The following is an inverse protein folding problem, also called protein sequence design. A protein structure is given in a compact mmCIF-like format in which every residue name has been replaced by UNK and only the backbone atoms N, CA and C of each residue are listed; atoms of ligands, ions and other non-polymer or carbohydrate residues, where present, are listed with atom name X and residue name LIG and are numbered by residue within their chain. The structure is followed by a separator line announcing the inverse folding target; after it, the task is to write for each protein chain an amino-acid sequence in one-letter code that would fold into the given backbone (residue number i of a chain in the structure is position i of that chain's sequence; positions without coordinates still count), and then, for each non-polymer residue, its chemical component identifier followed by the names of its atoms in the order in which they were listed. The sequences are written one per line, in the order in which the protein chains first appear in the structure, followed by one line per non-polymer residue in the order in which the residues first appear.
data_IF_147720530675
#
_entry.id   IF_147720530675
#
_cell.length_a   1.000
_cell.length_b   1.000
_cell.length_c   1.000
_cell.angle_alpha   90.00
_cell.angle_beta   90.00
_cell.angle_gamma   90.00
#
_symmetry.space_group_name_H-M   'P 1'
#
loop_
_entity.id
_entity.type
_entity.pdbx_description
1 polymer ?
#
# COMPACT_ATOMS: atom_id res chain seq x y z
N UNK A 1 6.67 -32.16 -19.01
CA UNK A 1 6.97 -30.54 -19.13
C UNK A 1 5.98 -29.59 -19.88
N UNK A 2 4.54 -29.23 -19.59
CA UNK A 2 3.94 -28.50 -20.05
C UNK A 2 4.78 -27.08 -19.80
N UNK A 3 5.17 -26.13 -20.44
CA UNK A 3 5.89 -24.91 -20.72
C UNK A 3 4.64 -24.13 -19.96
N UNK A 4 4.69 -23.12 -19.01
CA UNK A 4 3.99 -21.79 -18.57
C UNK A 4 2.73 -21.51 -19.95
N UNK A 5 1.60 -22.25 -19.27
CA UNK A 5 0.69 -21.59 -20.51
C UNK A 5 -0.11 -20.04 -19.93
N UNK A 6 0.85 -19.08 -20.14
CA UNK A 6 0.13 -17.97 -19.34
C UNK A 6 -0.24 -16.87 -20.17
N UNK A 7 -1.23 -16.61 -20.78
CA UNK A 7 -1.51 -15.63 -21.48
C UNK A 7 -0.32 -14.24 -20.95
N UNK A 8 0.20 -14.25 -21.79
CA UNK A 8 1.54 -13.12 -22.02
C UNK A 8 1.01 -12.31 -22.97
N UNK A 9 0.81 -10.44 -22.11
CA UNK A 9 0.50 -9.87 -23.06
C UNK A 9 1.92 -8.92 -23.14
N UNK A 10 2.35 -9.30 -24.42
CA UNK A 10 4.16 -8.64 -24.32
C UNK A 10 3.66 -7.30 -25.18
N UNK A 11 3.18 -6.57 -24.49
CA UNK A 11 3.21 -5.33 -24.36
C UNK A 11 4.26 -4.04 -25.06
N UNK A 12 4.37 -4.05 -26.32
CA UNK A 12 5.79 -4.08 -26.62
C UNK A 12 5.29 -1.90 -27.02
N UNK A 13 5.36 -1.49 -25.77
CA UNK A 13 5.23 -0.28 -25.31
C UNK A 13 6.86 0.75 -25.88
N UNK A 14 6.78 1.21 -27.28
CA UNK A 14 7.97 2.05 -27.81
C UNK A 14 7.86 3.44 -26.18
N UNK A 15 8.20 3.04 -25.42
CA UNK A 15 8.61 4.30 -24.74
C UNK A 15 9.15 5.46 -25.13
N UNK A 16 8.44 6.36 -25.76
CA UNK A 16 9.22 7.86 -26.80
C UNK A 16 10.22 8.44 -25.67
N UNK A 17 11.33 7.97 -25.81
CA UNK A 17 12.47 8.72 -25.66
C UNK A 17 12.67 10.32 -24.30
N UNK A 18 13.43 9.42 -23.71
CA UNK A 18 14.62 10.12 -23.08
C UNK A 18 15.62 10.01 -23.81
N UNK A 19 16.03 11.04 -24.83
CA UNK A 19 17.05 10.99 -26.30
C UNK A 19 18.40 10.56 -24.98
N UNK A 20 18.79 9.56 -24.90
CA UNK A 20 20.03 9.33 -24.48
C UNK A 20 21.12 9.17 -25.83
N UNK A 21 22.45 9.53 -25.27
CA UNK A 21 23.54 9.06 -26.52
C UNK A 21 23.50 7.76 -26.99
N UNK A 22 24.53 7.64 -27.90
CA UNK A 22 24.77 6.49 -29.10
C UNK A 22 25.15 5.28 -28.14
N UNK A 23 26.03 5.79 -26.72
CA UNK A 23 26.91 4.82 -25.87
C UNK A 23 25.66 4.62 -24.80
N UNK A 24 25.41 3.60 -24.28
CA UNK A 24 24.67 2.72 -23.42
C UNK A 24 23.52 1.74 -23.36
N UNK A 25 23.09 1.37 -22.08
CA UNK A 25 22.01 0.67 -22.14
C UNK A 25 20.54 1.26 -23.20
N UNK A 26 19.39 0.87 -23.51
CA UNK A 26 18.62 1.45 -24.15
C UNK A 26 17.05 0.29 -24.41
N UNK A 27 16.04 0.07 -23.90
CA UNK A 27 15.03 -0.90 -23.35
C UNK A 27 14.47 -1.19 -24.87
N UNK A 28 14.73 -2.32 -25.47
CA UNK A 28 14.09 -3.34 -26.28
C UNK A 28 12.88 -3.42 -26.45
N UNK A 29 12.33 -3.94 -25.20
CA UNK A 29 11.05 -4.24 -24.66
C UNK A 29 10.64 -4.39 -23.20
N UNK A 30 9.46 -4.56 -22.65
CA UNK A 30 8.78 -4.83 -21.47
C UNK A 30 8.52 -5.95 -21.67
N UNK A 31 8.22 -6.62 -20.38
CA UNK A 31 7.85 -8.03 -20.06
C UNK A 31 7.04 -7.81 -18.75
N UNK A 32 5.53 -8.75 -19.01
CA UNK A 32 4.87 -8.56 -17.77
C UNK A 32 4.59 -9.97 -17.37
N UNK A 33 4.89 -10.22 -16.21
CA UNK A 33 4.89 -11.52 -15.93
C UNK A 33 3.64 -12.25 -15.60
N UNK A 34 2.58 -11.23 -14.86
CA UNK A 34 1.58 -11.42 -14.57
C UNK A 34 0.23 -11.10 -15.80
N UNK A 35 -0.42 -11.78 -15.18
CA UNK A 35 -1.83 -11.60 -16.29
C UNK A 35 -2.63 -9.93 -16.31
N UNK A 36 -2.91 -9.14 -16.77
CA UNK A 36 -3.83 -8.19 -16.81
C UNK A 36 -4.50 -7.79 -15.45
N UNK A 37 -5.79 -8.89 -15.17
CA UNK A 37 -6.39 -8.77 -14.25
C UNK A 37 -5.14 -8.46 -12.86
N UNK A 38 -4.31 -9.35 -12.30
CA UNK A 38 -3.09 -9.62 -11.72
C UNK A 38 -2.97 -7.72 -11.07
N UNK A 39 -2.69 -7.35 -12.38
CA UNK A 39 -1.55 -6.15 -12.70
C UNK A 39 -2.98 -5.05 -11.81
N UNK A 40 -3.57 -4.68 -12.84
CA UNK A 40 -4.82 -4.10 -11.75
C UNK A 40 -5.25 -4.06 -10.85
N UNK A 41 -5.27 -5.04 -9.78
CA UNK A 41 -5.52 -5.56 -8.75
C UNK A 41 -4.37 -5.08 -7.39
N UNK A 42 -2.90 -5.49 -8.24
CA UNK A 42 -2.14 -4.62 -7.86
C UNK A 42 -1.30 -3.46 -7.80
N UNK A 43 -1.11 -3.04 -9.16
CA UNK A 43 -0.46 -1.87 -9.46
C UNK A 43 -1.12 -0.71 -8.97
N UNK A 44 -0.76 0.36 -8.41
CA UNK A 44 -1.61 1.59 -8.68
C UNK A 44 -2.07 2.10 -9.66
N UNK A 45 -1.86 2.14 -11.27
CA UNK A 45 -1.64 2.85 -12.12
C UNK A 45 -0.57 2.31 -13.80
N UNK A 46 -0.76 2.26 -14.48
CA UNK A 46 0.32 2.08 -16.01
C UNK A 46 0.94 3.09 -15.62
N UNK A 47 0.99 4.41 -15.33
CA UNK A 47 1.75 5.35 -15.44
C UNK A 47 2.54 5.03 -14.70
N UNK A 48 2.54 4.55 -13.19
CA UNK A 48 3.68 4.50 -12.33
C UNK A 48 4.35 3.30 -12.68
N UNK A 49 3.64 2.18 -13.47
CA UNK A 49 4.79 1.17 -14.02
C UNK A 49 5.53 1.49 -14.48
N UNK A 50 4.83 2.25 -15.84
CA UNK A 50 5.79 3.06 -16.64
C UNK A 50 7.00 3.72 -16.15
N UNK A 51 6.63 4.99 -15.23
CA UNK A 51 7.28 5.52 -14.54
C UNK A 51 8.78 4.79 -13.84
N UNK A 52 8.33 3.71 -13.16
CA UNK A 52 9.58 2.82 -12.42
C UNK A 52 10.20 2.07 -13.80
N UNK A 53 9.60 1.28 -14.68
CA UNK A 53 10.09 0.91 -15.71
C UNK A 53 11.22 1.86 -16.35
N UNK A 54 11.41 3.07 -16.86
CA UNK A 54 12.20 4.04 -16.97
C UNK A 54 13.10 4.65 -16.44
N UNK A 55 13.09 4.03 -14.92
CA UNK A 55 14.06 4.41 -13.48
C UNK A 55 15.22 3.21 -14.07
N UNK A 56 14.77 2.22 -13.93
CA UNK A 56 15.41 0.99 -14.29
C UNK A 56 15.98 0.99 -15.34
N UNK A 57 15.68 1.36 -16.45
CA UNK A 57 16.71 1.85 -17.61
C UNK A 57 17.57 3.07 -17.35
N UNK A 58 17.24 4.16 -16.44
CA UNK A 58 18.18 4.99 -16.73
C UNK A 58 19.25 4.45 -15.85
N UNK A 59 18.99 3.97 -14.78
CA UNK A 59 20.10 3.14 -13.75
C UNK A 59 21.06 2.05 -15.05
N UNK A 60 20.56 1.57 -15.48
CA UNK A 60 21.46 0.25 -16.59
C UNK A 60 21.88 1.18 -17.51
N UNK A 61 21.47 2.50 -18.37
CA UNK A 61 22.23 3.49 -18.95
C UNK A 61 23.30 3.93 -18.31
N UNK A 62 22.90 4.26 -16.99
CA UNK A 62 24.29 4.97 -16.53
C UNK A 62 25.31 4.16 -16.16
N UNK A 63 24.88 3.09 -15.69
CA UNK A 63 25.98 1.50 -16.08
C UNK A 63 26.81 1.29 -16.81
N UNK A 64 26.25 1.25 -18.12
CA UNK A 64 26.79 0.83 -18.68
C UNK A 64 27.37 2.03 -20.02
N UNK A 65 27.44 2.76 -19.77
CA UNK A 65 28.08 3.96 -20.45
C UNK A 65 29.90 4.07 -20.20
N UNK A 66 29.96 3.19 -18.60
CA UNK A 66 31.28 2.88 -18.09
C UNK A 66 31.78 1.44 -18.27
N UNK A 67 31.05 0.73 -18.72
CA UNK A 67 31.23 -1.05 -18.46
C UNK A 67 30.32 -1.24 -19.33
N UNK A 68 31.52 -2.61 -20.10
CA UNK A 68 30.71 -3.03 -21.33
C UNK A 68 29.33 -3.83 -21.13
N UNK A 69 28.47 -3.75 -22.14
CA UNK A 69 27.19 -4.37 -22.08
C UNK A 69 27.58 -5.95 -22.46
N UNK A 70 26.99 -6.91 -21.33
CA UNK A 70 26.44 -8.24 -21.87
C UNK A 70 26.14 -8.82 -23.12
N UNK A 71 26.19 -9.99 -23.59
CA UNK A 71 25.92 -10.49 -25.05
C UNK A 71 24.50 -10.64 -24.83
N UNK A 72 23.86 -10.61 -26.09
CA UNK A 72 22.35 -11.07 -26.04
C UNK A 72 22.32 -12.68 -25.59
N UNK A 73 20.97 -13.19 -25.03
CA UNK A 73 20.27 -12.46 -24.88
C UNK A 73 20.42 -11.77 -23.26
N UNK A 74 20.18 -10.14 -22.46
CA UNK A 74 20.11 -10.03 -21.41
C UNK A 74 18.91 -9.36 -21.14
N UNK A 75 18.36 -10.06 -19.87
CA UNK A 75 17.39 -9.22 -19.42
C UNK A 75 17.55 -9.20 -17.95
N UNK A 76 16.68 -7.78 -17.84
CA UNK A 76 16.96 -7.24 -15.96
C UNK A 76 15.27 -7.49 -15.40
N UNK A 77 15.30 -8.53 -14.48
CA UNK A 77 14.02 -8.78 -14.04
C UNK A 77 13.75 -8.00 -12.30
N UNK A 78 12.95 -7.01 -12.42
CA UNK A 78 12.68 -6.28 -11.01
C UNK A 78 11.34 -7.25 -10.45
N UNK A 79 11.23 -7.80 -9.39
CA UNK A 79 10.22 -7.92 -8.37
C UNK A 79 9.60 -6.81 -7.06
N UNK A 80 8.69 -6.75 -7.32
CA UNK A 80 8.47 -5.46 -6.26
C UNK A 80 7.31 -6.03 -5.51
N UNK A 81 7.77 -6.05 -4.14
CA UNK A 81 6.68 -6.50 -2.70
C UNK A 81 5.73 -5.35 -2.48
N UNK A 82 4.94 -5.87 -1.99
CA UNK A 82 4.54 -4.55 -0.81
C UNK A 82 4.88 -4.01 0.44
N UNK A 83 4.88 -2.97 0.69
CA UNK A 83 5.98 -2.04 1.60
C UNK A 83 7.02 -1.38 0.72
N UNK A 84 6.84 -1.33 -0.56
CA UNK A 84 7.97 -0.72 -1.50
C UNK A 84 9.67 -1.78 -1.16
N UNK A 85 9.48 -2.80 -1.08
CA UNK A 85 11.07 -3.69 -1.72
C UNK A 85 11.09 -4.29 -2.75
N UNK A 86 12.47 -4.19 -3.26
CA UNK A 86 12.23 -4.67 -4.64
C UNK A 86 13.67 -5.47 -4.27
N UNK A 87 13.58 -6.51 -5.46
CA UNK A 87 14.71 -6.97 -5.80
C UNK A 87 14.60 -7.45 -7.46
N UNK A 88 16.26 -7.63 -7.58
CA UNK A 88 16.85 -7.46 -9.65
C UNK A 88 17.08 -9.29 -9.71
N UNK A 89 17.10 -9.69 -10.56
CA UNK A 89 17.42 -10.85 -11.09
C UNK A 89 17.78 -10.22 -12.29
N UNK A 90 19.47 -11.29 -13.17
CA UNK A 90 19.39 -11.05 -14.53
C UNK A 90 19.14 -12.44 -15.27
N UNK A 91 19.02 -12.64 -16.62
CA UNK A 91 19.23 -13.31 -17.45
C UNK A 91 20.01 -13.42 -18.54
N UNK A 92 20.93 -13.71 -18.28
CA UNK A 92 22.22 -13.84 -19.00
C UNK A 92 22.38 -15.26 -20.10
N UNK A 93 23.27 -15.52 -20.68
CA UNK A 93 23.49 -17.04 -21.30
C UNK A 93 25.34 -17.04 -20.83
N UNK A 94 25.72 -16.47 -19.48
CA UNK A 94 26.73 -17.07 -18.85
C UNK A 94 26.90 -17.01 -17.32
N UNK A 95 26.68 -17.33 -16.49
CA UNK A 95 26.85 -17.18 -15.23
C UNK A 95 28.07 -15.95 -14.81
N UNK A 96 28.80 -16.24 -15.31
CA UNK A 96 30.58 -14.95 -15.34
C UNK A 96 30.06 -13.85 -15.65
N UNK A 97 29.07 -14.04 -16.71
CA UNK A 97 28.53 -12.89 -16.72
C UNK A 97 27.87 -11.72 -15.63
N UNK A 98 26.79 -12.87 -15.05
CA UNK A 98 25.75 -12.06 -14.00
C UNK A 98 26.97 -11.91 -12.44
N UNK A 99 27.97 -12.48 -12.37
CA UNK A 99 28.98 -11.91 -11.09
C UNK A 99 29.65 -10.69 -12.00
N UNK A 100 29.58 -10.75 -12.82
CA UNK A 100 30.75 -9.30 -13.10
C UNK A 100 29.33 -7.87 -12.95
N UNK A 101 28.72 -8.56 -13.39
CA UNK A 101 26.85 -6.98 -13.29
C UNK A 101 26.48 -6.67 -11.88
N UNK A 102 26.91 -7.78 -10.88
CA UNK A 102 26.58 -7.77 -9.44
C UNK A 102 26.77 -6.22 -8.87
N UNK A 103 26.95 -5.43 -9.31
CA UNK A 103 27.19 -3.83 -8.75
C UNK A 103 26.28 -2.75 -9.46
N UNK A 104 25.85 -4.18 -10.87
CA UNK A 104 24.44 -3.25 -11.15
C UNK A 104 23.08 -3.59 -10.57
N UNK A 105 23.35 -4.72 -10.24
CA UNK A 105 22.17 -5.35 -9.10
C UNK A 105 21.92 -4.38 -8.04
N UNK A 106 22.55 -4.16 -6.80
CA UNK A 106 22.83 -3.37 -6.33
C UNK A 106 21.98 -1.82 -6.23
N UNK A 107 22.67 -0.96 -7.57
CA UNK A 107 22.23 0.09 -8.06
C UNK A 107 20.88 -0.07 -8.68
N UNK A 108 20.10 -0.99 -8.94
CA UNK A 108 18.51 -1.33 -9.53
C UNK A 108 17.94 -1.87 -8.21
N UNK A 109 18.38 -2.25 -7.35
CA UNK A 109 17.93 -2.33 -6.09
C UNK A 109 17.36 -1.45 -5.05
N UNK A 110 18.35 -0.16 -5.70
CA UNK A 110 18.50 1.17 -4.78
C UNK A 110 17.44 2.03 -5.07
N UNK A 111 16.82 1.44 -7.02
CA UNK A 111 15.72 2.50 -7.44
C UNK A 111 14.45 2.55 -6.33
N UNK A 112 13.72 3.57 -5.97
CA UNK A 112 12.64 3.53 -5.12
C UNK A 112 11.87 2.57 -6.31
N UNK A 113 11.53 1.49 -5.26
CA UNK A 113 9.86 0.80 -5.61
C UNK A 113 8.50 1.32 -5.84
N UNK A 114 8.06 1.06 -6.81
CA UNK A 114 6.33 1.41 -7.20
C UNK A 114 5.79 0.67 -5.91
N UNK A 115 4.57 1.27 -5.13
CA UNK A 115 3.99 1.01 -4.31
C UNK A 115 2.46 0.09 -4.69
N UNK A 116 3.05 -1.38 -4.28
CA UNK A 116 1.76 -2.20 -4.68
C UNK A 116 1.24 -2.97 -3.46
N UNK A 117 0.18 -3.60 -3.61
CA UNK A 117 -0.89 -3.32 -2.92
C UNK A 117 -1.02 -5.80 -3.00
N UNK A 118 -1.72 -6.40 -2.08
CA UNK A 118 -1.99 -7.55 -2.70
C UNK A 118 -1.15 -8.71 -3.28
N UNK A 119 0.20 -8.42 -3.73
CA UNK A 119 0.87 -8.85 -3.98
C UNK A 119 2.23 -8.35 -4.37
N UNK A 120 2.91 -9.36 -4.81
CA UNK A 120 3.96 -8.79 -5.64
C UNK A 120 3.90 -8.82 -7.03
N UNK A 121 4.58 -7.45 -8.04
CA UNK A 121 4.26 -7.61 -9.24
C UNK A 121 5.79 -7.92 -9.99
N UNK A 122 6.08 -8.13 -10.84
CA UNK A 122 7.55 -8.64 -11.67
C UNK A 122 7.39 -7.93 -12.95
N UNK A 123 8.22 -7.58 -13.07
CA UNK A 123 8.66 -6.60 -14.35
C UNK A 123 10.00 -6.82 -14.88
N UNK A 124 9.88 -7.46 -16.54
CA UNK A 124 11.18 -7.85 -17.02
C UNK A 124 11.65 -6.51 -18.07
N UNK A 125 13.28 -6.08 -18.20
CA UNK A 125 13.13 -5.00 -19.29
C UNK A 125 14.23 -6.01 -20.20
N UNK A 126 14.57 -5.80 -21.22
CA UNK A 126 15.54 -6.25 -21.99
C UNK A 126 15.80 -5.41 -22.84
N UNK A 127 17.39 -5.46 -23.46
CA UNK A 127 17.86 -4.03 -24.49
C UNK A 127 18.01 -4.70 -25.95
N UNK A 128 17.72 -3.41 -26.29
CA UNK A 128 17.27 -3.63 -27.71
C UNK A 128 18.29 -4.54 -28.57
N UNK A 129 19.26 -5.12 -27.99
CA UNK A 129 19.87 -6.24 -28.80
C UNK A 129 19.38 -7.44 -28.66
N UNK A 130 18.89 -8.02 -27.22
CA UNK A 130 18.29 -9.07 -27.22
C UNK A 130 17.14 -9.11 -27.79
N UNK A 131 16.31 -7.44 -28.06
CA UNK A 131 14.89 -7.74 -28.61
C UNK A 131 14.83 -7.80 -30.26
N UNK A 132 15.78 -7.82 -30.69
CA UNK A 132 16.48 -7.84 -32.15
C UNK A 132 16.63 -9.06 -32.08
N UNK A 133 17.54 -9.87 -31.14
CA UNK A 133 18.20 -10.91 -31.60
C UNK A 133 16.54 -12.36 -31.41
N UNK A 134 15.70 -12.53 -30.35
CA UNK A 134 14.93 -12.95 -30.09
C UNK A 134 13.75 -12.97 -31.08
N UNK A 135 13.50 -12.03 -32.29
CA UNK A 135 12.57 -11.81 -32.83
C UNK A 135 11.44 -12.05 -32.17
N UNK A 136 9.80 -12.01 -32.83
CA UNK A 136 8.48 -12.34 -32.37
C UNK A 136 8.49 -14.24 -31.34
N UNK A 137 9.22 -14.75 -31.36
CA UNK A 137 8.98 -15.87 -31.61
C UNK A 137 9.47 -16.53 -30.02
N UNK A 138 10.04 -16.21 -28.79
CA UNK A 138 9.88 -17.17 -27.75
C UNK A 138 9.02 -17.49 -27.24
N UNK A 139 9.81 -18.85 -26.40
CA UNK A 139 8.58 -19.98 -26.28
C UNK A 139 8.19 -19.86 -24.59
N UNK A 140 8.18 -18.09 -24.23
CA UNK A 140 8.01 -18.03 -23.38
C UNK A 140 8.55 -17.01 -22.80
N UNK A 141 8.25 -16.18 -20.89
CA UNK A 141 9.15 -15.41 -20.68
C UNK A 141 10.55 -15.45 -20.33
N UNK A 142 11.61 -14.78 -20.29
CA UNK A 142 12.75 -15.28 -20.27
C UNK A 142 12.90 -15.83 -18.15
N UNK A 143 13.45 -16.71 -18.06
CA UNK A 143 13.88 -17.35 -16.33
C UNK A 143 14.91 -17.07 -16.05
N UNK A 144 15.59 -16.60 -14.54
CA UNK A 144 16.98 -16.00 -14.39
C UNK A 144 17.12 -17.73 -13.60
N UNK A 145 18.54 -18.30 -14.06
CA UNK A 145 18.87 -19.42 -13.47
C UNK A 145 18.25 -19.98 -12.33
N UNK A 146 18.73 -19.12 -11.38
CA UNK A 146 18.25 -19.25 -10.04
C UNK A 146 16.68 -19.47 -9.61
N UNK A 147 15.72 -19.13 -10.50
CA UNK A 147 14.85 -19.45 -10.30
C UNK A 147 14.13 -20.68 -10.58
N UNK A 148 14.90 -21.42 -12.51
CA UNK A 148 15.10 -22.29 -12.93
C UNK A 148 15.48 -23.64 -11.55
N UNK A 149 16.89 -23.34 -11.12
CA UNK A 149 17.12 -24.54 -10.03
C UNK A 149 16.06 -24.24 -8.80
N UNK A 150 16.00 -23.63 -8.48
CA UNK A 150 14.55 -23.19 -7.08
C UNK A 150 13.33 -24.47 -7.42
N UNK A 151 12.74 -23.99 -9.09
CA UNK A 151 11.54 -24.82 -9.51
C UNK A 151 12.28 -26.28 -9.59
N UNK A 152 13.27 -26.73 -9.99
CA UNK A 152 13.62 -27.68 -10.46
C UNK A 152 13.62 -28.61 -8.82
N UNK A 153 14.33 -27.99 -7.71
CA UNK A 153 14.72 -28.39 -6.67
C UNK A 153 13.59 -28.68 -6.06
N UNK A 154 12.32 -28.16 -6.05
CA UNK A 154 11.06 -27.67 -5.21
C UNK A 154 9.89 -28.89 -6.20
N UNK A 155 10.30 -29.60 -7.37
CA UNK A 155 9.67 -30.60 -8.09
C UNK A 155 8.36 -29.94 -8.42
N UNK A 156 7.95 -28.79 -8.41
CA UNK A 156 6.95 -27.89 -8.80
C UNK A 156 6.61 -27.26 -9.93
N UNK A 157 5.64 -27.43 -10.75
CA UNK A 157 5.64 -26.95 -12.06
C UNK A 157 5.26 -25.28 -11.56
N UNK A 158 6.05 -24.45 -11.08
CA UNK A 158 5.72 -23.31 -11.05
C UNK A 158 4.94 -22.52 -12.17
N UNK A 159 3.30 -22.17 -11.79
CA UNK A 159 2.29 -21.56 -12.51
C UNK A 159 2.23 -20.48 -12.66
N UNK A 160 2.96 -19.83 -11.75
CA UNK A 160 2.76 -18.39 -11.63
C UNK A 160 3.61 -17.16 -10.65
N UNK A 161 4.20 -16.34 -10.90
CA UNK A 161 4.84 -15.67 -10.37
C UNK A 161 5.32 -15.25 -8.94
N UNK A 162 3.96 -15.83 -8.27
CA UNK A 162 3.94 -15.96 -6.62
C UNK A 162 4.47 -17.13 -6.18
N UNK A 163 4.29 -17.67 -6.70
CA UNK A 163 5.24 -19.56 -6.20
C UNK A 163 6.73 -19.54 -6.57
N UNK A 164 7.03 -18.64 -7.81
CA UNK A 164 8.50 -18.86 -7.84
C UNK A 164 9.29 -17.53 -6.62
N UNK A 165 8.54 -16.71 -6.56
CA UNK A 165 9.12 -15.58 -5.66
C UNK A 165 9.27 -15.76 -4.05
N UNK A 166 8.21 -17.20 -3.95
CA UNK A 166 8.06 -17.60 -2.75
C UNK A 166 8.95 -18.82 -2.13
N UNK A 167 9.82 -19.10 -3.53
CA UNK A 167 11.12 -19.76 -3.13
C UNK A 167 12.45 -19.27 -3.42
N UNK A 168 12.64 -18.10 -4.55
CA UNK A 168 13.77 -17.49 -4.15
C UNK A 168 13.61 -15.78 -3.35
N UNK A 169 12.80 -15.54 -3.28
CA UNK A 169 12.43 -14.73 -2.28
C UNK A 169 11.38 -14.85 -1.18
N UNK A 170 11.62 -15.59 0.03
CA UNK A 170 10.59 -15.51 0.54
C UNK A 170 10.78 -14.64 1.44
N UNK A 171 9.07 -14.42 1.73
CA UNK A 171 8.57 -12.83 2.62
C UNK A 171 9.85 -13.52 4.19
N UNK A 172 9.79 -12.41 4.51
CA UNK A 172 10.29 -12.08 5.75
C UNK A 172 9.47 -12.46 7.09
N UNK A 173 9.32 -13.17 8.25
CA UNK A 173 8.03 -13.16 9.54
C UNK A 173 7.03 -12.43 9.34
N UNK A 174 7.40 -11.08 9.62
CA UNK A 174 7.14 -9.39 9.10
C UNK A 174 6.06 -9.58 8.07
N UNK A 175 6.77 -9.59 6.71
CA UNK A 175 6.13 -9.74 5.36
C UNK A 175 4.76 -10.77 5.26
N UNK A 176 4.95 -12.29 6.03
CA UNK A 176 4.04 -12.95 5.93
C UNK A 176 2.95 -12.62 7.03
N UNK A 177 3.34 -11.86 8.59
CA UNK A 177 2.41 -11.54 8.80
C UNK A 177 1.33 -10.00 8.44
N UNK A 178 1.99 -9.43 7.26
CA UNK A 178 0.83 -8.19 7.13
C UNK A 178 0.35 -8.98 5.49
N UNK A 179 0.95 -10.10 4.75
CA UNK A 179 -0.59 -10.80 3.67
C UNK A 179 -1.25 -11.07 4.43
N UNK A 180 -0.97 -11.52 5.76
CA UNK A 180 -1.84 -12.75 6.03
C UNK A 180 -2.97 -11.73 6.85
N UNK A 181 -2.89 -10.27 6.82
CA UNK A 181 -3.81 -9.11 7.30
C UNK A 181 -4.17 -8.51 5.84
N UNK A 182 -4.16 -9.33 4.94
CA UNK A 182 -5.03 -8.82 3.88
C UNK A 182 -5.80 -9.48 3.34
N UNK A 183 -6.10 -10.90 3.31
CA UNK A 183 -6.98 -12.30 3.29
C UNK A 183 -8.19 -11.49 4.33
N UNK A 184 -7.88 -10.67 5.20
CA UNK A 184 -8.83 -10.33 6.08
C UNK A 184 -10.61 -10.02 5.63
N UNK A 185 -11.58 -10.76 5.94
CA UNK A 185 -12.60 -10.31 5.47
C UNK A 185 -13.75 -8.93 6.40
N UNK A 186 -14.16 -7.92 5.60
CA UNK A 186 -14.27 -6.95 5.99
C UNK A 186 -16.02 -6.87 6.22
N UNK A 187 -16.62 -6.05 7.28
CA UNK A 187 -17.57 -6.01 7.31
C UNK A 187 -18.24 -4.34 7.57
N UNK A 188 -19.14 -3.35 7.21
CA UNK A 188 -19.93 -2.43 7.56
C UNK A 188 -20.06 -2.68 9.14
N UNK A 189 -19.78 -1.22 9.66
CA UNK A 189 -20.05 -1.03 11.22
C UNK A 189 -20.85 0.10 11.12
N UNK A 190 -21.91 0.38 11.52
CA UNK A 190 -22.25 1.55 12.10
C UNK A 190 -22.31 1.75 13.40
N UNK A 191 -21.83 3.37 13.35
CA UNK A 191 -21.12 4.21 14.46
C UNK A 191 -22.72 4.98 14.79
N UNK A 192 -23.02 4.41 16.22
CA UNK A 192 -24.14 4.82 16.68
C UNK A 192 -23.91 5.86 17.89
N UNK A 193 -24.90 7.36 17.81
CA UNK A 193 -26.32 7.23 17.69
C UNK A 193 -26.41 8.46 16.02
N UNK A 194 -24.98 8.13 15.35
CA UNK A 194 -25.13 9.02 14.73
C UNK A 194 -25.25 8.16 13.00
N UNK A 195 -25.37 6.98 13.14
CA UNK A 195 -26.10 6.57 11.93
C UNK A 195 -24.63 5.83 11.04
N UNK A 196 -23.50 6.70 11.54
CA UNK A 196 -22.35 6.24 10.44
C UNK A 196 -22.09 5.15 10.18
N UNK A 197 -20.81 4.78 9.06
CA UNK A 197 -20.37 3.76 8.43
C UNK A 197 -19.17 3.71 8.51
N UNK A 198 -18.60 2.17 8.97
CA UNK A 198 -17.09 2.28 8.58
C UNK A 198 -16.68 0.93 8.21
N UNK A 199 -16.26 0.67 7.68
CA UNK A 199 -15.46 -0.73 7.33
C UNK A 199 -14.54 -1.59 8.15
N UNK A 200 -14.92 -2.41 8.87
CA UNK A 200 -13.84 -3.16 9.59
C UNK A 200 -13.51 -4.34 9.29
N UNK A 201 -12.32 -4.82 10.14
CA UNK A 201 -12.28 -6.48 10.06
C UNK A 201 -13.80 -7.27 10.69
N UNK A 202 -13.90 -8.25 9.90
CA UNK A 202 -15.11 -8.57 10.55
C UNK A 202 -14.92 -9.88 12.22
N UNK A 203 -13.84 -9.80 12.13
CA UNK A 203 -12.98 -10.59 13.31
C UNK A 203 -12.68 -9.69 14.59
N UNK A 204 -12.93 -8.43 14.50
CA UNK A 204 -12.71 -7.15 15.10
C UNK A 204 -13.58 -7.12 16.09
N UNK A 205 -13.22 -6.34 17.11
CA UNK A 205 -14.54 -6.07 18.00
C UNK A 205 -14.83 -4.59 17.63
N UNK A 206 -16.41 -4.37 18.89
CA UNK A 206 -16.31 -3.12 18.29
C UNK A 206 -17.17 -2.66 19.48
N UNK A 207 -16.77 -1.25 20.44
CA UNK A 207 -17.30 -0.93 21.48
C UNK A 207 -18.03 0.45 21.43
N UNK A 208 -18.48 1.27 21.80
CA UNK A 208 -18.51 2.71 21.96
C UNK A 208 -19.27 3.48 23.57
N UNK A 209 -18.62 4.51 24.00
CA UNK A 209 -19.32 5.06 24.61
C UNK A 209 -19.48 6.58 24.68
N UNK A 210 -20.63 7.00 25.41
CA UNK A 210 -21.03 8.30 25.12
C UNK A 210 -21.65 9.38 26.33
N UNK A 211 -20.74 10.63 26.14
CA UNK A 211 -21.03 11.49 27.32
C UNK A 211 -21.31 12.99 26.69
N UNK A 212 -22.58 13.64 26.71
CA UNK A 212 -22.89 14.93 26.54
C UNK A 212 -22.39 14.89 25.24
N UNK A 213 -21.72 15.53 24.64
CA UNK A 213 -21.37 16.24 23.18
C UNK A 213 -20.25 15.38 22.56
N UNK A 214 -19.30 14.37 23.34
CA UNK A 214 -18.35 13.48 23.04
C UNK A 214 -18.75 12.42 22.71
N UNK A 215 -19.05 11.66 21.66
CA UNK A 215 -18.93 9.89 20.93
C UNK A 215 -17.54 9.69 20.95
N UNK A 216 -17.92 8.20 21.18
CA UNK A 216 -16.13 7.26 21.08
C UNK A 216 -16.75 6.34 20.47
N UNK A 217 -16.15 5.59 19.44
CA UNK A 217 -16.12 4.22 19.05
C UNK A 217 -14.77 3.98 19.15
N UNK A 218 -14.47 2.35 19.81
CA UNK A 218 -13.00 1.65 19.42
C UNK A 218 -13.90 0.48 18.72
N UNK A 219 -12.49 0.64 17.65
CA UNK A 219 -12.85 -0.71 16.73
C UNK A 219 -11.73 -1.19 17.07
N UNK A 220 -11.54 -2.82 17.60
CA UNK A 220 -9.73 -3.41 18.56
C UNK A 220 -10.29 -4.90 18.02
N UNK A 221 -8.32 -4.98 17.53
CA UNK A 221 -8.22 -6.88 17.84
C UNK A 221 -8.56 -7.49 19.09
N UNK A 222 -8.15 -6.54 20.21
CA UNK A 222 -8.69 -7.09 21.22
C UNK A 222 -10.04 -7.15 22.35
N UNK A 223 -10.63 -8.07 22.49
CA UNK A 223 -12.09 -7.81 22.88
C UNK A 223 -11.89 -6.86 23.95
N UNK A 224 -12.58 -5.44 24.35
CA UNK A 224 -12.44 -4.63 25.46
C UNK A 224 -13.75 -4.56 26.10
N UNK A 225 -14.66 -5.33 25.25
CA UNK A 225 -15.98 -5.12 26.76
C UNK A 225 -16.02 -5.00 27.78
N UNK A 226 -15.19 -5.73 28.68
CA UNK A 226 -15.06 -6.17 29.87
C UNK A 226 -13.94 -5.11 30.37
N UNK A 227 -13.62 -4.02 29.92
CA UNK A 227 -13.04 -2.86 30.56
C UNK A 227 -11.39 -3.27 30.43
N UNK A 228 -11.38 -4.07 29.67
CA UNK A 228 -9.66 -4.19 28.82
C UNK A 228 -9.08 -3.46 28.55
N UNK A 229 -8.00 -2.88 28.15
CA UNK A 229 -7.04 -2.43 26.85
C UNK A 229 -6.98 -3.53 26.04
N UNK A 230 -6.76 -2.44 24.81
CA UNK A 230 -6.43 -2.82 23.33
C UNK A 230 -4.69 -2.17 22.68
N UNK A 231 -4.65 -3.13 22.19
CA UNK A 231 -2.94 -2.72 21.85
C UNK A 231 -2.87 -2.42 20.30
N UNK A 232 -4.03 -2.58 19.55
CA UNK A 232 -3.97 -2.82 18.28
C UNK A 232 -5.85 -2.20 17.78
N UNK A 233 -5.73 -1.19 17.39
CA UNK A 233 -7.39 -0.83 16.95
C UNK A 233 -7.52 0.48 16.67
N UNK A 234 -8.41 0.97 16.67
CA UNK A 234 -8.71 2.38 15.86
C UNK A 234 -9.58 2.94 16.91
N UNK A 235 -9.21 4.57 17.47
CA UNK A 235 -10.28 5.11 18.26
C UNK A 235 -10.53 6.26 17.76
N UNK A 236 -12.11 6.25 17.18
CA UNK A 236 -12.71 7.63 17.07
C UNK A 236 -13.57 8.55 17.97
N UNK A 237 -13.08 9.73 18.09
CA UNK A 237 -13.87 10.45 19.31
C UNK A 237 -14.21 11.95 17.98
N UNK A 238 -15.93 11.65 18.00
CA UNK A 238 -16.14 13.08 17.88
C UNK A 238 -16.85 14.11 18.53
N UNK A 239 -16.46 15.21 18.51
CA UNK A 239 -16.52 16.62 20.15
C UNK A 239 -17.53 17.40 19.20
N UNK A 240 -18.95 17.55 19.44
CA UNK A 240 -19.46 18.59 19.15
C UNK A 240 -19.79 20.09 19.63
N UNK A 241 -20.25 20.91 19.17
CA UNK A 241 -20.05 22.12 20.28
C UNK A 241 -18.75 22.94 20.22
N UNK A 242 -17.94 22.48 19.41
CA UNK A 242 -16.34 22.55 20.44
C UNK A 242 -16.40 24.39 20.76
N UNK A 243 -16.69 25.41 19.97
CA UNK A 243 -16.58 26.57 19.93
C UNK A 243 -17.25 26.81 21.27
N UNK A 244 -18.56 26.46 21.56
CA UNK A 244 -19.41 26.81 22.59
C UNK A 244 -18.33 26.45 23.95
N UNK A 245 -18.05 24.82 23.98
CA UNK A 245 -17.45 24.28 24.91
C UNK A 245 -15.89 24.77 25.26
N UNK A 246 -15.56 25.14 24.85
CA UNK A 246 -13.84 24.95 24.48
C UNK A 246 -13.73 26.91 24.19
N UNK A 247 -14.19 27.75 23.52
CA UNK A 247 -14.18 29.24 23.21
C UNK A 247 -13.37 29.22 21.83
N UNK A 248 -12.83 27.66 21.23
CA UNK A 248 -11.75 27.67 20.06
C UNK A 248 -12.30 27.31 19.10
N UNK A 249 -12.30 27.42 17.67
CA UNK A 249 -13.12 26.83 16.42
C UNK A 249 -12.43 25.41 16.25
N UNK A 250 -13.21 24.19 15.37
CA UNK A 250 -12.89 23.26 15.55
C UNK A 250 -11.51 22.77 14.90
N UNK A 251 -10.86 23.49 14.05
CA UNK A 251 -9.85 23.63 13.65
C UNK A 251 -8.68 24.12 14.65
N UNK A 252 -8.78 25.06 15.17
CA UNK A 252 -7.60 25.38 16.00
C UNK A 252 -7.82 24.44 17.60
N UNK A 253 -9.12 23.59 17.76
CA UNK A 253 -9.14 22.84 18.75
C UNK A 253 -7.95 21.92 18.69
N UNK A 254 -8.17 20.98 17.48
CA UNK A 254 -7.61 20.12 16.94
C UNK A 254 -5.98 19.99 16.53
N UNK A 255 -5.51 21.54 16.23
CA UNK A 255 -4.12 21.70 15.86
C UNK A 255 -3.89 21.80 16.89
N UNK A 256 -4.09 22.27 18.44
CA UNK A 256 -4.10 22.26 19.61
C UNK A 256 -3.67 20.74 20.06
N UNK A 257 -4.55 19.96 19.75
CA UNK A 257 -4.23 18.68 20.18
C UNK A 257 -3.08 18.38 19.22
N UNK A 258 -2.76 18.45 17.84
CA UNK A 258 -1.28 17.39 17.09
C UNK A 258 -0.05 17.91 18.05
N UNK A 259 -0.27 19.72 18.14
CA UNK A 259 0.85 20.46 18.86
C UNK A 259 1.13 20.02 19.97
N UNK A 260 0.58 19.33 21.13
CA UNK A 260 0.54 18.75 22.49
C UNK A 260 0.93 17.15 22.38
N UNK A 261 0.81 16.89 20.97
CA UNK A 261 1.69 15.52 20.87
C UNK A 261 2.52 15.12 19.81
N UNK A 262 3.15 16.30 19.18
CA UNK A 262 4.45 16.50 18.89
C UNK A 262 5.30 17.42 19.80
N UNK A 263 4.54 17.72 20.68
CA UNK A 263 5.55 18.35 22.04
C UNK A 263 6.19 17.31 22.53
N UNK A 264 5.37 16.53 23.31
CA UNK A 264 5.33 15.30 23.90
C UNK A 264 6.65 13.97 23.69
N UNK A 265 6.97 12.83 24.62
CA UNK A 265 7.71 12.44 24.60
C UNK A 265 8.13 11.47 22.80
N UNK A 266 6.88 11.42 22.06
CA UNK A 266 6.76 10.64 21.04
C UNK A 266 7.87 11.18 19.80
N UNK A 267 8.48 10.36 19.11
CA UNK A 267 9.17 10.69 17.80
C UNK A 267 8.07 10.84 16.43
N UNK A 268 8.17 11.67 16.13
CA UNK A 268 7.35 12.46 14.43
C UNK A 268 7.70 11.44 13.71
N UNK A 269 7.32 11.01 12.76
CA UNK A 269 6.86 10.38 11.61
C UNK A 269 7.41 10.68 10.61
N UNK A 270 5.76 11.17 9.89
CA UNK A 270 5.37 12.07 9.11
C UNK A 270 3.65 12.90 9.80
N UNK A 271 3.47 13.81 8.40
CA UNK A 271 2.35 14.29 8.51
C UNK A 271 1.85 14.27 7.38
N UNK A 272 0.88 14.49 6.98
CA UNK A 272 0.01 14.94 5.91
C UNK A 272 -0.59 16.47 5.53
N UNK A 273 -0.94 16.95 4.39
CA UNK A 273 -1.48 18.70 4.19
C UNK A 273 -3.01 18.35 4.85
N UNK A 274 -3.42 19.40 4.47
CA UNK A 274 -4.98 19.59 4.42
C UNK A 274 -5.45 18.61 3.09
N UNK A 275 -6.63 18.35 3.08
CA UNK A 275 -7.15 17.86 2.44
C UNK A 275 -8.66 17.78 2.41
N UNK A 276 -9.57 17.69 1.77
CA UNK A 276 -11.19 18.05 2.04
C UNK A 276 -11.49 16.07 1.48
N UNK A 277 -12.24 15.87 2.60
CA UNK A 277 -12.95 14.15 2.48
C UNK A 277 -14.69 14.21 3.04
N UNK A 278 -14.95 14.77 2.29
CA UNK A 278 -16.23 14.65 2.13
C UNK A 278 -17.02 15.91 2.45
N UNK A 279 -17.69 16.04 3.70
CA UNK A 279 -17.71 17.49 4.70
C UNK A 279 -16.61 18.04 5.39
N UNK A 280 -15.81 17.08 5.62
CA UNK A 280 -14.35 17.52 6.46
C UNK A 280 -13.58 17.94 6.10
N UNK A 281 -12.77 19.02 6.49
CA UNK A 281 -11.18 18.72 6.14
C UNK A 281 -10.56 17.91 6.95
N UNK A 282 -9.49 17.41 6.22
CA UNK A 282 -8.71 16.12 7.10
C UNK A 282 -7.00 16.49 7.54
N UNK A 283 -6.60 16.23 8.44
CA UNK A 283 -4.77 16.45 8.56
C UNK A 283 -4.71 14.79 9.03
N UNK A 284 -3.53 14.82 9.64
CA UNK A 284 -2.64 13.74 10.52
C UNK A 284 -1.28 13.83 10.68
N UNK A 285 -1.35 13.44 11.62
CA UNK A 285 0.14 13.01 11.81
C UNK A 285 0.23 11.56 12.36
N UNK A 286 1.40 11.33 12.23
CA UNK A 286 2.36 9.85 12.37
C UNK A 286 3.61 9.80 13.51
N UNK A 287 3.22 8.72 14.18
CA UNK A 287 4.28 8.95 15.19
C UNK A 287 4.38 7.84 15.99
N UNK A 288 5.55 7.79 16.53
CA UNK A 288 5.87 6.74 17.50
C UNK A 288 5.95 7.18 18.91
N UNK A 289 5.11 6.50 19.83
CA UNK A 289 4.74 6.74 21.25
C UNK A 289 4.87 5.24 22.32
N UNK A 290 6.03 5.47 22.76
CA UNK A 290 6.57 4.39 23.67
C UNK A 290 7.21 3.07 22.88
N UNK A 291 5.97 1.48 23.19
CA UNK A 291 5.42 0.59 21.94
C UNK A 291 4.88 0.70 20.97
N UNK A 292 4.26 1.66 20.43
CA UNK A 292 2.98 1.83 19.53
C UNK A 292 3.70 2.64 18.30
N UNK A 293 3.25 2.34 17.13
CA UNK A 293 3.13 3.68 15.86
C UNK A 293 1.87 3.59 15.85
N UNK A 294 1.66 4.70 16.13
CA UNK A 294 0.40 5.68 15.83
C UNK A 294 0.03 6.45 14.48
N UNK A 295 -1.03 6.55 14.06
CA UNK A 295 -1.72 8.03 13.68
C UNK A 295 -2.88 8.46 13.94
N UNK A 296 -2.54 9.81 14.08
CA UNK A 296 -3.80 10.45 14.60
C UNK A 296 -4.17 11.11 13.02
N UNK A 297 -4.95 10.68 12.72
CA UNK A 297 -6.50 11.25 11.67
C UNK A 297 -7.37 12.83 12.40
N UNK A 298 -7.16 13.84 11.94
CA UNK A 298 -8.18 14.71 12.61
C UNK A 298 -8.86 15.10 11.57
N UNK A 299 -10.20 15.68 11.86
CA UNK A 299 -10.99 15.98 11.00
C UNK A 299 -12.01 16.81 11.38
N UNK A 300 -12.75 18.16 10.31
CA UNK A 300 -13.27 19.39 11.17
C UNK A 300 -14.17 19.69 10.27
N UNK A 301 -14.98 20.30 10.43
CA UNK A 301 -16.21 20.96 9.80
C UNK A 301 -17.27 21.65 10.61
N UNK A 302 -16.87 23.00 10.29
CA UNK A 302 -18.29 23.93 11.18
C UNK A 302 -17.24 23.53 13.00
N UNK A 303 -18.29 23.14 13.72
CA UNK A 303 -18.38 23.55 15.33
C UNK A 303 -18.39 21.90 15.48
N UNK A 304 -17.89 21.19 14.44
CA UNK A 304 -17.15 19.58 14.90
C UNK A 304 -16.12 19.20 14.74
N UNK A 305 -15.72 18.34 15.54
CA UNK A 305 -14.10 18.23 15.50
C UNK A 305 -14.03 16.67 15.76
N UNK A 306 -13.45 15.84 14.98
CA UNK A 306 -13.00 14.22 14.90
C UNK A 306 -11.79 13.95 14.97
N UNK A 307 -11.32 13.09 16.14
CA UNK A 307 -9.98 12.48 16.25
C UNK A 307 -10.18 11.01 16.13
N UNK A 308 -9.83 10.23 15.03
CA UNK A 308 -9.26 9.16 14.42
C UNK A 308 -7.62 8.97 15.00
N UNK A 309 -7.63 7.90 16.22
CA UNK A 309 -6.53 7.46 16.72
C UNK A 309 -6.20 5.56 16.10
N UNK A 310 -5.56 5.75 14.92
CA UNK A 310 -5.13 4.26 14.19
C UNK A 310 -3.96 4.13 15.08
N UNK A 311 -3.69 2.69 15.55
CA UNK A 311 -2.72 2.43 16.41
C UNK A 311 -2.23 0.42 16.73
N UNK A 312 -1.19 0.26 16.24
CA UNK A 312 -0.19 -0.76 16.74
C UNK A 312 0.72 -0.84 16.96
N UNK A 313 1.44 -2.25 17.90
CA UNK A 313 2.86 -2.43 18.10
C UNK A 313 3.85 -1.71 16.98
N UNK A 314 4.79 -1.44 17.41
CA UNK A 314 6.06 -0.68 16.12
C UNK A 314 6.51 -2.01 15.32
N UNK A 315 6.32 -3.18 15.81
CA UNK A 315 6.91 -4.40 15.22
C UNK A 315 5.87 -4.72 14.20
N UNK A 316 4.27 -4.31 14.21
CA UNK A 316 3.04 -5.00 13.71
C UNK A 316 2.44 -3.68 12.57
N UNK A 317 3.01 -2.18 13.04
CA UNK A 317 2.51 -1.56 12.01
C UNK A 317 2.60 -1.83 10.19
N UNK A 318 3.38 -1.83 9.95
CA UNK A 318 3.47 -2.42 8.01
C UNK A 318 1.98 -4.21 7.90
N UNK A 319 2.02 -4.38 9.02
CA UNK A 319 0.90 -5.27 9.30
C UNK A 319 -0.25 -4.80 9.36
N UNK A 320 -1.12 -3.35 10.07
CA UNK A 320 -2.13 -3.43 10.25
C UNK A 320 -2.13 -1.76 9.30
N UNK A 321 -1.26 -1.01 9.13
CA UNK A 321 -1.21 -0.01 8.47
C UNK A 321 -2.35 -0.09 7.36
N UNK A 322 -2.16 -1.08 6.17
CA UNK A 322 -3.01 -1.20 5.20
C UNK A 322 -4.81 -1.60 5.52
N UNK A 323 -4.92 -2.00 7.24
CA UNK A 323 -6.23 -2.22 7.10
C UNK A 323 -6.93 -0.84 7.94
N UNK A 324 -5.96 0.04 8.87
CA UNK A 324 -6.14 1.40 9.25
C UNK A 324 -6.60 2.37 7.79
N UNK A 325 -5.59 1.94 6.73
CA UNK A 325 -6.05 3.30 6.08
C UNK A 325 -7.25 3.11 5.10
N UNK A 326 -7.46 1.26 5.18
CA UNK A 326 -9.27 1.28 5.04
C UNK A 326 -10.29 1.63 5.71
N UNK A 327 -10.00 1.60 6.98
CA UNK A 327 -10.81 2.46 8.31
C UNK A 327 -10.67 3.60 7.78
N UNK A 328 -10.02 4.51 7.80
CA UNK A 328 -9.98 5.97 7.27
C UNK A 328 -11.31 6.60 6.32
N UNK A 329 -11.99 5.49 5.52
CA UNK A 329 -12.72 5.66 4.89
C UNK A 329 -14.07 6.00 5.05
N UNK A 330 -14.27 6.01 6.57
CA UNK A 330 -15.50 6.39 7.54
C UNK A 330 -16.51 7.42 7.02
N UNK A 331 -18.02 7.26 7.33
CA UNK A 331 -19.12 7.99 7.18
C UNK A 331 -19.31 8.42 8.34
N UNK A 332 -19.24 9.73 9.53
CA UNK A 332 -19.72 10.13 10.46
C UNK A 332 -21.24 10.00 10.57
N UNK A 333 -21.79 10.66 10.09
CA UNK A 333 -23.32 11.30 9.44
C UNK A 333 -24.20 9.99 8.65
N UNK A 334 -24.94 9.36 8.78
CA UNK A 334 -26.14 9.60 7.94
C UNK A 334 -27.18 10.23 7.55
N UNK A 335 -27.01 11.39 6.95
CA UNK A 335 -28.02 12.42 6.86
C UNK A 335 -29.53 11.99 6.93
N UNK A 336 -29.44 11.10 5.84
CA UNK A 336 -31.02 10.33 5.40
C UNK A 336 -31.63 9.74 7.10
N UNK A 337 -31.08 8.88 7.25
CA UNK A 337 -31.61 8.73 8.43
C UNK A 337 -31.94 9.97 9.52
N UNK A 338 -31.16 10.91 9.63
CA UNK A 338 -30.93 12.02 10.51
C UNK A 338 -32.51 12.21 10.49
N UNK A 339 -32.52 12.60 9.04
CA UNK A 339 -33.54 13.57 8.92
C UNK A 339 -35.48 12.78 8.91
N UNK A 340 -35.09 11.97 8.31
CA UNK A 340 -36.02 10.58 8.41
C UNK A 340 -36.36 10.73 10.31
N UNK A 341 -35.43 10.47 11.22
CA UNK A 341 -35.55 10.50 12.68
C UNK A 341 -36.25 11.93 13.12
N UNK A 342 -35.51 12.97 12.59
CA UNK A 342 -35.94 14.43 13.28
C UNK A 342 -37.65 14.02 12.80
N UNK A 343 -37.94 13.79 11.68
CA UNK A 343 -38.95 14.19 10.91
C UNK A 343 -40.49 13.33 12.13
N UNK A 344 -39.58 12.27 12.21
CA UNK A 344 -40.59 11.29 13.09
C UNK A 344 -41.00 11.83 14.29
N UNK A 345 -39.94 12.29 14.94
CA UNK A 345 -39.94 13.31 16.20
C UNK A 345 -40.80 14.15 16.42
N UNK A 346 -40.95 14.99 15.09
CA UNK A 346 -42.06 16.27 15.16
C UNK A 346 -43.13 15.73 14.64
N UNK A 347 -43.10 14.49 13.67
CA UNK A 347 -44.71 14.16 14.23
C UNK A 347 -45.35 14.10 15.29
N UNK A 348 -44.32 13.03 15.94
CA UNK A 348 -45.42 12.16 17.43
C UNK A 348 -44.94 13.80 18.09
N UNK A 349 -44.46 14.95 18.51
CA UNK A 349 -44.64 15.65 18.93
C UNK A 349 -46.28 16.62 18.35
N UNK A 350 -46.18 16.55 17.18
CA UNK A 350 -47.77 17.55 16.60
C UNK A 350 -49.00 16.46 17.28
N UNK A 351 -48.85 14.90 17.57
CA UNK A 351 -49.80 14.26 17.81
C UNK A 351 -50.02 14.65 19.74
N UNK A 352 -49.35 15.20 19.83
CA UNK A 352 -49.21 15.40 21.18
C UNK A 352 -49.95 16.46 21.98
N UNK A 353 -49.85 17.44 21.12
CA UNK A 353 -50.30 18.78 21.06
C UNK A 353 -51.67 19.03 21.11
#
# INVERSE_FOLDING_TARGET
MKKLASLVLALVTTLAGITHGADGFKTGGVILYQTEDVLEARAPDVKELATYAQALEAACHEYFTKEARPKPPFYVLAAVKPGKTSRVWFVTPDAKETARIEPLKKKLEAVPAMAVKEGPVIIGISDEATAKAEGKNSDGPPMPAEWEEAATKAKKDLETPDEILALVWPDTDAQKAATKATTVEYVEQILEPLGGKITKPKAWHYTEGHKGAKFVWTISEQDISNGGSYDTGVRIQAFFKVKENTGKSAKEFLQGFLAAKQEGEGKVLSTCPEKEQGMFTRTCLEMEEGRFHIMYSVFWSDDISVVMISGAPKEQWDRYSPVFNRMMEFQLFDMERIEKDAAKEDAAAKEKK
#
